data_IF_553348246766
#
_entry.id   IF_553348246766
#
_cell.length_a   1.000
_cell.length_b   1.000
_cell.length_c   1.000
_cell.angle_alpha   90.00
_cell.angle_beta   90.00
_cell.angle_gamma   90.00
#
_symmetry.space_group_name_H-M   'P 1'
#
loop_
_entity.id
_entity.type
_entity.pdbx_description
1 polymer ?
#
# COMPACT_ATOMS: atom_id res chain seq x y z
N UNK A 1 8.53 -44.69 -7.64
CA UNK A 1 9.30 -44.29 -8.66
C UNK A 1 8.17 -43.03 -9.39
N UNK A 2 8.86 -41.63 -8.64
CA UNK A 2 7.65 -40.41 -8.78
C UNK A 2 8.36 -39.43 -9.60
N UNK A 3 8.14 -39.12 -10.50
CA UNK A 3 7.75 -38.12 -11.42
C UNK A 3 8.06 -36.95 -10.64
N UNK A 4 8.84 -35.89 -10.51
CA UNK A 4 8.76 -34.76 -10.51
C UNK A 4 8.58 -33.80 -11.64
N UNK A 5 7.16 -33.15 -11.41
CA UNK A 5 6.72 -32.45 -12.17
C UNK A 5 7.87 -30.88 -11.93
N UNK A 6 7.78 -30.55 -13.09
CA UNK A 6 8.66 -29.33 -13.27
C UNK A 6 8.01 -28.06 -13.39
N UNK A 7 8.59 -27.07 -12.24
CA UNK A 7 6.80 -25.89 -12.34
C UNK A 7 6.76 -25.16 -13.32
N UNK A 8 5.49 -25.00 -13.93
CA UNK A 8 4.71 -24.02 -15.15
C UNK A 8 5.62 -22.75 -14.98
N UNK A 9 6.25 -22.62 -16.18
CA UNK A 9 6.76 -20.94 -16.30
C UNK A 9 6.03 -19.83 -16.09
N UNK A 10 6.42 -19.22 -15.21
CA UNK A 10 5.81 -17.99 -14.32
C UNK A 10 5.70 -16.91 -16.01
N UNK A 11 4.68 -16.99 -16.82
CA UNK A 11 3.86 -15.77 -17.65
C UNK A 11 3.73 -14.37 -16.99
N UNK A 12 4.64 -13.53 -17.53
CA UNK A 12 4.35 -12.06 -16.87
C UNK A 12 3.72 -11.64 -17.97
N UNK A 13 2.17 -11.85 -17.83
CA UNK A 13 1.50 -11.15 -18.78
C UNK A 13 1.50 -9.44 -18.62
N UNK A 14 1.75 -9.18 -19.26
CA UNK A 14 1.44 -7.36 -19.43
C UNK A 14 -0.04 -7.12 -20.37
N UNK A 15 -0.66 -6.24 -19.76
CA UNK A 15 -2.11 -6.02 -20.54
C UNK A 15 -2.08 -4.72 -20.87
N UNK A 16 -1.15 -4.46 -22.44
CA UNK A 16 -1.39 -3.70 -23.09
C UNK A 16 -1.83 -4.23 -24.50
N UNK A 17 -2.81 -3.63 -25.13
CA UNK A 17 -3.65 -4.53 -26.72
C UNK A 17 -3.93 -5.39 -26.30
N UNK A 18 -5.60 -5.40 -27.22
CA UNK A 18 -6.63 -6.50 -26.79
C UNK A 18 -6.56 -7.20 -28.36
N UNK A 19 -6.13 -6.68 -29.31
CA UNK A 19 -5.93 -7.67 -30.36
C UNK A 19 -4.65 -8.02 -31.23
N UNK A 20 -4.08 -8.43 -30.36
CA UNK A 20 -2.91 -9.00 -31.18
C UNK A 20 -2.20 -10.10 -30.06
N UNK A 21 -2.17 -11.47 -30.15
CA UNK A 21 -1.69 -12.82 -29.93
C UNK A 21 -1.21 -12.39 -29.99
N UNK A 22 0.04 -12.48 -28.63
CA UNK A 22 1.52 -12.19 -27.78
C UNK A 22 1.86 -13.51 -28.12
N UNK A 23 2.55 -13.53 -29.26
CA UNK A 23 3.60 -14.53 -29.17
C UNK A 23 4.93 -14.61 -28.24
N UNK A 24 5.12 -15.19 -26.83
CA UNK A 24 5.86 -15.12 -25.57
C UNK A 24 7.03 -15.32 -26.48
N UNK A 25 8.28 -14.10 -26.30
CA UNK A 25 9.76 -14.17 -26.57
C UNK A 25 10.37 -15.36 -26.14
N UNK A 26 10.81 -16.41 -26.89
CA UNK A 26 11.67 -17.74 -26.39
C UNK A 26 13.06 -17.37 -25.85
N UNK A 27 12.75 -17.22 -24.52
CA UNK A 27 14.33 -16.99 -24.03
C UNK A 27 15.06 -18.34 -23.75
N UNK A 28 16.49 -18.47 -23.88
CA UNK A 28 17.00 -19.33 -23.91
C UNK A 28 16.73 -19.86 -22.27
N UNK A 29 17.07 -21.18 -22.34
CA UNK A 29 17.41 -21.49 -20.29
C UNK A 29 18.54 -20.78 -19.72
N UNK A 30 19.24 -20.64 -20.77
CA UNK A 30 21.14 -20.06 -19.43
C UNK A 30 20.90 -18.59 -19.17
N UNK A 31 19.89 -17.97 -20.15
CA UNK A 31 19.64 -16.35 -20.00
C UNK A 31 18.45 -16.41 -18.67
N UNK A 32 17.26 -17.05 -18.34
CA UNK A 32 16.48 -17.31 -17.06
C UNK A 32 16.94 -17.68 -16.09
N UNK A 33 17.68 -18.53 -16.02
CA UNK A 33 18.90 -18.78 -14.91
C UNK A 33 19.76 -17.93 -14.19
N UNK A 34 20.52 -17.11 -15.19
CA UNK A 34 20.98 -15.92 -14.97
C UNK A 34 20.23 -14.90 -14.16
N UNK A 35 19.10 -14.95 -14.32
CA UNK A 35 17.83 -13.87 -13.43
C UNK A 35 17.60 -14.38 -12.39
N UNK A 36 17.74 -15.94 -12.17
CA UNK A 36 17.62 -16.32 -10.74
C UNK A 36 18.28 -16.16 -9.59
N UNK A 37 19.80 -16.24 -10.07
CA UNK A 37 20.92 -16.77 -9.08
C UNK A 37 20.75 -14.91 -8.34
N UNK A 38 20.61 -13.67 -9.26
CA UNK A 38 20.41 -12.31 -8.54
C UNK A 38 19.14 -12.23 -7.50
N UNK A 39 18.13 -12.90 -8.36
CA UNK A 39 17.11 -12.95 -7.26
C UNK A 39 16.80 -13.52 -5.72
N UNK A 40 17.21 -15.11 -6.05
CA UNK A 40 17.40 -15.48 -4.74
C UNK A 40 18.40 -14.85 -3.85
N UNK A 41 19.48 -14.01 -4.14
CA UNK A 41 20.13 -13.61 -3.56
C UNK A 41 19.86 -12.28 -3.26
N UNK A 42 19.37 -11.74 -3.54
CA UNK A 42 18.49 -10.40 -2.85
C UNK A 42 17.29 -10.97 -2.26
N UNK A 43 16.54 -11.93 -2.06
CA UNK A 43 15.14 -12.64 -1.38
C UNK A 43 16.38 -12.98 -0.13
N UNK A 44 17.42 -14.00 -0.27
CA UNK A 44 18.42 -14.17 1.16
C UNK A 44 18.92 -12.98 1.85
N UNK A 45 19.19 -12.06 1.30
CA UNK A 45 19.88 -10.56 1.64
C UNK A 45 18.60 -10.38 2.30
N UNK A 46 17.62 -9.56 1.67
CA UNK A 46 16.56 -9.24 2.72
C UNK A 46 16.50 -10.33 3.73
N UNK A 47 16.12 -11.28 3.69
CA UNK A 47 15.98 -12.16 4.44
C UNK A 47 17.22 -12.31 5.84
N UNK A 48 18.27 -12.32 5.64
CA UNK A 48 19.32 -12.05 6.45
C UNK A 48 19.53 -11.00 7.32
N UNK A 49 19.14 -9.82 6.09
CA UNK A 49 18.99 -8.24 7.09
C UNK A 49 17.69 -7.79 7.67
N UNK A 50 16.73 -8.58 7.79
CA UNK A 50 15.59 -8.45 8.06
C UNK A 50 15.55 -7.78 9.52
N UNK A 51 15.24 -6.47 10.08
CA UNK A 51 15.12 -5.97 11.29
C UNK A 51 16.89 -5.30 10.99
N UNK A 52 17.45 -5.46 10.33
CA UNK A 52 18.87 -4.22 10.14
C UNK A 52 18.51 -3.00 9.63
N UNK A 53 17.47 -2.83 8.61
CA UNK A 53 17.23 -1.98 7.81
C UNK A 53 17.04 -0.91 8.30
N UNK A 54 17.72 0.67 7.81
CA UNK A 54 17.45 1.54 8.72
C UNK A 54 15.92 1.92 8.18
N UNK A 55 15.72 3.08 8.84
CA UNK A 55 13.92 3.84 7.97
C UNK A 55 14.22 4.13 7.11
N UNK A 56 13.44 3.94 5.80
CA UNK A 56 13.64 4.49 4.45
C UNK A 56 14.14 6.24 4.42
N UNK A 57 14.49 7.02 3.89
CA UNK A 57 14.49 8.33 4.03
C UNK A 57 13.25 9.06 3.74
N UNK A 58 12.56 10.35 4.37
CA UNK A 58 11.77 11.11 3.90
C UNK A 58 11.61 11.15 2.35
N UNK A 59 9.95 10.89 2.08
CA UNK A 59 9.95 11.39 0.73
C UNK A 59 10.04 12.42 0.22
N UNK A 60 10.97 13.22 -1.20
CA UNK A 60 11.26 14.27 -1.25
C UNK A 60 10.42 15.14 -1.18
N UNK A 61 10.25 16.43 -1.07
CA UNK A 61 9.36 17.45 -1.06
C UNK A 61 8.95 17.66 -2.59
N UNK A 62 7.72 17.63 -2.87
CA UNK A 62 7.35 18.15 -4.17
C UNK A 62 6.81 19.59 -4.55
N UNK A 63 7.76 19.95 -5.75
CA UNK A 63 7.57 21.52 -5.73
C UNK A 63 6.05 21.67 -6.64
N UNK A 64 4.98 22.37 -5.85
CA UNK A 64 3.92 22.46 -6.22
C UNK A 64 3.84 23.33 -7.44
N UNK A 65 4.80 23.84 -7.76
CA UNK A 65 4.95 24.87 -9.32
C UNK A 65 4.52 24.47 -10.29
N UNK A 66 5.54 23.29 -10.20
CA UNK A 66 5.83 21.86 -11.42
C UNK A 66 4.95 21.56 -11.69
N UNK A 67 3.87 21.13 -12.58
CA UNK A 67 3.10 20.52 -13.07
C UNK A 67 3.30 19.18 -12.87
N UNK A 68 4.36 18.66 -13.74
CA UNK A 68 4.94 17.23 -13.96
C UNK A 68 5.16 16.57 -12.20
N UNK A 69 5.82 17.38 -11.88
CA UNK A 69 6.51 16.65 -10.08
C UNK A 69 4.87 16.45 -9.55
N UNK A 70 4.30 17.41 -9.61
CA UNK A 70 2.64 16.83 -9.06
C UNK A 70 2.11 16.14 -9.85
N UNK A 71 2.26 16.07 -10.86
CA UNK A 71 1.17 14.57 -11.85
C UNK A 71 1.92 13.70 -11.38
N UNK A 72 3.51 13.77 -11.35
CA UNK A 72 4.39 12.36 -11.00
C UNK A 72 3.97 12.07 -9.30
N UNK A 73 3.88 12.94 -8.62
CA UNK A 73 3.26 12.57 -7.23
C UNK A 73 2.21 11.57 -7.20
N UNK A 74 1.25 12.40 -7.96
CA UNK A 74 -0.42 12.10 -7.72
C UNK A 74 -0.44 10.26 -8.03
N UNK A 75 0.56 9.77 -9.79
CA UNK A 75 0.24 8.47 -9.84
C UNK A 75 0.76 8.02 -8.53
N UNK A 76 2.47 8.40 -8.40
CA UNK A 76 2.79 7.39 -7.21
C UNK A 76 2.30 7.16 -6.16
N UNK A 77 1.61 8.13 -5.54
CA UNK A 77 0.36 8.47 -4.42
C UNK A 77 -0.97 7.66 -4.83
N UNK A 78 -1.16 7.61 -5.81
CA UNK A 78 -2.31 6.31 -6.29
C UNK A 78 -2.01 4.51 -6.11
N UNK A 79 -0.65 4.70 -6.72
CA UNK A 79 0.11 3.31 -6.10
C UNK A 79 -0.21 3.11 -5.03
N UNK A 80 0.59 3.98 -3.84
CA UNK A 80 0.72 3.54 -2.43
C UNK A 80 -0.80 3.86 -2.06
N UNK A 81 -1.66 4.24 -2.27
CA UNK A 81 -3.00 4.19 -1.51
C UNK A 81 -4.05 2.81 -1.84
N UNK A 82 -3.45 2.13 -2.92
CA UNK A 82 -3.86 0.88 -3.19
C UNK A 82 -3.26 -0.41 -2.59
N UNK A 83 -2.06 0.09 -1.67
CA UNK A 83 -1.52 -1.24 -1.28
C UNK A 83 -2.17 -1.51 -0.08
N UNK A 84 -3.46 -1.77 0.03
CA UNK A 84 -3.83 -2.04 1.54
C UNK A 84 -3.84 -3.17 2.69
N UNK A 85 -2.78 -3.71 2.09
CA UNK A 85 -2.28 -4.64 2.85
C UNK A 85 -1.16 -4.71 3.39
N UNK A 86 -0.60 -5.12 4.72
CA UNK A 86 1.17 -5.23 4.99
C UNK A 86 1.47 -6.59 4.21
N UNK A 87 2.72 -6.43 3.33
CA UNK A 87 4.00 -7.55 3.70
C UNK A 87 4.03 -7.76 1.57
N UNK A 88 3.45 -6.63 0.71
CA UNK A 88 3.95 -6.42 -0.73
C UNK A 88 2.62 -7.71 -1.38
N UNK A 89 1.69 -7.92 -0.97
CA UNK A 89 0.73 -8.76 -1.89
C UNK A 89 -0.15 -7.89 -2.26
N UNK A 90 0.12 -6.40 -1.52
CA UNK A 90 -1.21 -5.41 -2.66
C UNK A 90 -0.67 -4.60 -3.45
N UNK A 91 1.01 -4.50 -3.30
CA UNK A 91 1.96 -2.94 -4.05
C UNK A 91 1.38 -3.12 -5.10
N UNK A 92 0.70 -2.15 -5.95
CA UNK A 92 0.23 -1.78 -6.84
C UNK A 92 1.24 -1.02 -7.16
N UNK A 93 1.39 -0.77 -8.98
CA UNK A 93 1.96 -0.02 -9.65
C UNK A 93 1.13 0.42 -10.47
N UNK A 94 1.03 1.86 -11.12
CA UNK A 94 0.35 2.56 -11.81
C UNK A 94 1.28 2.97 -12.96
N UNK A 95 0.50 2.93 -14.51
CA UNK A 95 0.70 3.76 -15.74
C UNK A 95 -0.28 4.72 -15.86
N UNK A 96 -0.11 5.53 -16.76
CA UNK A 96 -0.89 6.88 -17.24
C UNK A 96 -0.87 6.89 -18.81
N UNK A 97 -1.35 6.49 -19.58
CA UNK A 97 -1.10 6.34 -20.74
C UNK A 97 -1.92 7.66 -21.52
N UNK A 98 -1.51 8.56 -22.34
CA UNK A 98 -1.91 9.47 -23.09
C UNK A 98 -2.94 9.28 -24.24
N UNK A 99 -4.31 9.67 -24.57
CA UNK A 99 -4.60 8.78 -26.01
C UNK A 99 -4.50 10.31 -27.05
N UNK A 100 -3.81 9.94 -27.79
CA UNK A 100 -2.88 11.34 -28.83
C UNK A 100 -4.02 11.46 -29.74
N UNK A 101 -5.45 10.46 -29.61
CA UNK A 101 -6.39 10.76 -31.13
C UNK A 101 -7.79 11.03 -30.53
N UNK A 102 -7.87 12.04 -30.71
CA UNK A 102 -9.58 12.82 -30.82
C UNK A 102 -10.12 13.00 -29.61
N UNK A 103 -9.89 12.40 -28.58
CA UNK A 103 -10.45 12.19 -27.32
C UNK A 103 -9.54 12.49 -26.03
N UNK A 104 -9.59 13.39 -25.77
CA UNK A 104 -8.94 14.24 -24.67
C UNK A 104 -8.96 13.34 -23.23
N UNK A 105 -8.80 11.81 -23.27
CA UNK A 105 -9.03 10.93 -22.56
C UNK A 105 -7.53 10.29 -22.28
N UNK A 106 -7.47 9.41 -20.95
CA UNK A 106 -6.44 9.21 -20.20
C UNK A 106 -6.53 8.16 -19.57
N UNK A 107 -5.69 7.07 -20.25
CA UNK A 107 -5.77 5.70 -19.75
C UNK A 107 -5.18 5.23 -18.26
N UNK A 108 -5.46 5.38 -16.97
CA UNK A 108 -4.79 4.60 -15.86
C UNK A 108 -5.29 2.86 -16.14
N UNK A 109 -3.60 2.78 -16.26
CA UNK A 109 -3.87 1.10 -15.92
C UNK A 109 -2.85 0.79 -14.52
N UNK A 110 -3.07 -0.06 -13.96
CA UNK A 110 -2.88 -0.31 -12.81
C UNK A 110 -2.58 -2.33 -12.79
N UNK A 111 -1.30 -2.85 -11.96
CA UNK A 111 -1.03 -3.86 -11.71
C UNK A 111 -0.83 -4.18 -10.22
N UNK A 112 -1.41 -5.06 -9.62
CA UNK A 112 -1.70 -5.55 -8.23
C UNK A 112 -0.55 -6.79 -7.92
N UNK A 113 -0.01 -6.79 -6.89
CA UNK A 113 0.93 -8.44 -6.80
C UNK A 113 -0.21 -9.22 -6.52
N UNK A 114 0.23 -10.44 -6.66
CA UNK A 114 -0.97 -11.78 -6.19
C UNK A 114 -2.41 -11.17 -6.20
N UNK A 115 -3.20 -10.99 -6.64
CA UNK A 115 -4.56 -10.13 -6.19
C UNK A 115 -5.73 -11.03 -6.81
N UNK A 116 -6.32 -11.59 -6.94
CA UNK A 116 -7.13 -12.70 -7.46
C UNK A 116 -8.08 -11.30 -8.47
N UNK A 117 -8.88 -12.19 -9.32
CA UNK A 117 -9.52 -11.20 -10.56
C UNK A 117 -10.70 -10.00 -9.49
N UNK A 118 -11.22 -10.99 -9.08
CA UNK A 118 -12.42 -9.92 -7.81
C UNK A 118 -11.39 -8.77 -6.82
N UNK A 119 -10.47 -9.30 -6.47
CA UNK A 119 -9.40 -8.38 -5.74
C UNK A 119 -9.29 -7.02 -6.73
N UNK A 120 -8.95 -7.22 -8.02
CA UNK A 120 -8.31 -6.31 -8.97
C UNK A 120 -9.82 -5.43 -9.57
N UNK A 121 -10.58 -6.17 -9.81
CA UNK A 121 -11.85 -5.42 -9.71
C UNK A 121 -12.86 -4.66 -8.38
N UNK A 122 -12.27 -4.82 -7.17
CA UNK A 122 -12.44 -4.55 -6.27
C UNK A 122 -11.25 -2.97 -6.28
N UNK A 123 -10.52 -3.07 -6.65
CA UNK A 123 -9.38 -2.10 -6.60
C UNK A 123 -9.68 -1.13 -7.52
N UNK A 124 -10.27 -1.53 -8.77
CA UNK A 124 -10.73 -0.64 -9.99
C UNK A 124 -11.73 -0.04 -9.44
N UNK A 125 -12.98 -0.32 -9.24
CA UNK A 125 -14.12 0.25 -8.53
C UNK A 125 -13.77 1.41 -7.63
N UNK A 126 -12.61 1.16 -6.86
CA UNK A 126 -12.23 2.17 -5.59
C UNK A 126 -11.22 3.51 -5.88
N UNK A 127 -10.64 3.04 -7.37
CA UNK A 127 -9.88 3.89 -8.03
C UNK A 127 -10.81 4.72 -8.78
N UNK A 128 -11.51 3.75 -9.54
CA UNK A 128 -12.49 5.27 -10.29
C UNK A 128 -13.55 5.91 -9.64
N UNK A 129 -13.89 5.68 -8.48
CA UNK A 129 -14.82 6.32 -7.26
C UNK A 129 -13.58 7.31 -6.54
N UNK A 130 -12.30 7.08 -6.61
CA UNK A 130 -11.29 8.04 -6.44
C UNK A 130 -11.27 9.23 -6.98
N UNK A 131 -10.72 8.90 -8.48
CA UNK A 131 -10.69 9.62 -9.16
C UNK A 131 -12.20 10.74 -9.65
N UNK A 132 -12.84 9.57 -9.82
CA UNK A 132 -14.27 10.29 -9.90
C UNK A 132 -14.45 11.81 -8.93
N UNK A 133 -14.09 11.52 -7.48
CA UNK A 133 -14.34 12.45 -6.71
C UNK A 133 -13.01 13.81 -6.35
N UNK A 134 -11.91 13.33 -6.89
CA UNK A 134 -10.45 14.24 -7.40
C UNK A 134 -11.56 15.32 -8.69
N UNK A 135 -11.70 14.96 -9.65
CA UNK A 135 -12.31 15.53 -10.76
C UNK A 135 -13.18 16.42 -10.51
N UNK A 136 -14.16 16.00 -9.65
CA UNK A 136 -15.58 16.93 -8.99
C UNK A 136 -15.06 18.01 -8.32
N UNK A 137 -13.43 17.80 -7.56
CA UNK A 137 -13.32 18.95 -6.73
C UNK A 137 -13.80 20.30 -6.82
N UNK A 138 -14.24 20.72 -6.12
CA UNK A 138 -14.70 22.10 -6.10
C UNK A 138 -13.20 23.26 -6.02
N UNK A 139 -13.37 24.67 -6.74
CA UNK A 139 -11.88 25.22 -6.75
C UNK A 139 -11.91 25.87 -4.94
N UNK A 140 -12.98 26.22 -4.40
CA UNK A 140 -13.15 26.72 -3.53
C UNK A 140 -12.48 26.46 -2.33
N UNK A 141 -11.88 27.07 -1.43
CA UNK A 141 -11.04 26.47 -0.64
C UNK A 141 -11.99 25.69 1.05
N UNK A 142 -12.87 26.10 0.90
CA UNK A 142 -13.85 25.62 2.50
C UNK A 142 -14.54 24.55 1.87
N UNK A 143 -14.94 24.11 0.38
CA UNK A 143 -15.27 22.98 0.44
C UNK A 143 -14.31 21.92 -0.26
N UNK A 144 -13.03 22.40 -0.71
CA UNK A 144 -12.07 21.35 -0.65
C UNK A 144 -11.57 20.97 0.10
N UNK A 145 -11.55 21.66 1.98
CA UNK A 145 -11.29 21.00 2.68
C UNK A 145 -12.41 19.54 3.33
N UNK A 146 -13.36 19.92 2.94
CA UNK A 146 -14.59 19.05 3.05
C UNK A 146 -14.01 18.17 2.07
N UNK A 147 -14.34 17.91 0.90
CA UNK A 147 -13.26 16.93 0.06
C UNK A 147 -12.20 16.16 0.29
N UNK A 148 -11.24 16.79 0.58
CA UNK A 148 -10.07 16.81 1.18
C UNK A 148 -9.96 15.28 2.12
N UNK A 149 -11.23 15.85 3.40
CA UNK A 149 -11.30 14.62 4.88
C UNK A 149 -11.96 13.81 4.06
N UNK A 150 -13.30 13.70 3.35
CA UNK A 150 -13.76 12.54 2.67
C UNK A 150 -13.22 11.74 2.36
N UNK A 151 -12.10 12.10 1.43
CA UNK A 151 -11.25 11.63 -0.04
C UNK A 151 -10.04 11.02 1.44
N UNK A 152 -9.75 11.56 2.32
CA UNK A 152 -8.62 10.97 2.95
C UNK A 152 -9.49 9.77 4.09
N UNK A 153 -10.96 9.88 4.43
CA UNK A 153 -11.72 8.82 5.16
C UNK A 153 -11.82 7.38 4.36
N UNK A 154 -12.17 7.83 2.89
CA UNK A 154 -11.97 6.70 1.80
C UNK A 154 -10.69 5.57 1.73
N UNK A 155 -9.49 6.68 1.53
CA UNK A 155 -8.47 5.73 1.95
C UNK A 155 -7.64 5.24 2.79
N UNK A 156 -8.41 5.97 3.84
CA UNK A 156 -8.34 4.95 5.14
C UNK A 156 -9.06 3.93 5.30
N UNK A 157 -10.03 3.93 5.37
CA UNK A 157 -11.34 2.62 4.97
C UNK A 157 -10.57 1.42 3.98
N UNK A 158 -10.29 2.01 2.56
CA UNK A 158 -9.63 1.42 1.81
C UNK A 158 -8.40 0.58 2.56
N UNK A 159 -7.62 0.84 3.07
CA UNK A 159 -6.53 0.48 3.58
C UNK A 159 -6.65 -0.12 5.39
N UNK A 160 -7.80 -0.36 5.76
CA UNK A 160 -7.96 -0.56 7.28
C UNK A 160 -7.17 -1.82 7.27
N UNK A 161 -7.29 -3.09 6.56
CA UNK A 161 -6.36 -4.35 6.93
C UNK A 161 -4.68 -3.90 7.24
N UNK A 162 -4.20 -3.01 6.15
CA UNK A 162 -2.84 -2.74 6.94
C UNK A 162 -2.62 -1.79 7.86
N UNK A 163 -3.45 -0.43 8.19
CA UNK A 163 -3.60 0.09 9.20
C UNK A 163 -4.01 -0.54 10.44
N UNK A 164 -4.75 -1.22 10.87
CA UNK A 164 -5.04 -2.64 11.84
C UNK A 164 -3.92 -3.18 12.05
N UNK A 165 -3.05 -4.06 11.00
CA UNK A 165 -1.96 -4.67 11.47
C UNK A 165 -0.85 -3.60 12.22
N UNK A 166 -0.90 -2.64 11.75
CA UNK A 166 0.05 -1.35 12.20
C UNK A 166 -0.19 -0.74 13.81
N UNK A 167 -1.54 -0.95 14.02
CA UNK A 167 -2.28 -0.74 15.41
C UNK A 167 -1.86 -1.86 16.12
N UNK A 168 -2.20 -2.98 15.34
CA UNK A 168 -1.61 -4.45 15.97
C UNK A 168 -0.41 -4.35 16.79
N UNK A 169 0.19 -4.28 15.95
CA UNK A 169 1.65 -4.43 16.09
C UNK A 169 2.37 -2.70 17.39
N UNK A 170 1.44 -2.02 16.80
CA UNK A 170 1.57 -0.73 17.79
C UNK A 170 1.51 -0.86 19.46
N UNK A 171 -0.18 -1.94 19.90
CA UNK A 171 -0.51 -2.60 20.70
C UNK A 171 0.23 -3.19 21.44
N UNK A 172 0.71 -4.12 20.63
CA UNK A 172 1.50 -5.55 20.84
C UNK A 172 3.13 -4.60 21.87
N UNK A 173 4.13 -3.82 20.74
CA UNK A 173 5.03 -3.43 21.78
C UNK A 173 5.13 -2.55 22.68
N UNK A 174 3.95 -1.83 22.77
CA UNK A 174 3.17 -1.18 23.97
C UNK A 174 3.65 -1.84 25.31
N UNK A 175 2.38 -3.11 25.32
CA UNK A 175 2.39 -4.05 26.27
C UNK A 175 3.93 -4.68 26.70
N UNK A 176 4.72 -4.84 25.58
CA UNK A 176 6.22 -5.39 26.04
C UNK A 176 6.70 -4.54 26.47
N UNK A 177 6.69 -2.92 26.16
CA UNK A 177 7.43 -2.34 27.36
C UNK A 177 6.99 -1.87 28.38
N UNK A 178 5.26 -1.75 28.55
CA UNK A 178 5.09 -1.33 29.92
C UNK A 178 5.30 -3.15 31.00
N UNK A 179 5.65 -4.09 30.41
CA UNK A 179 6.01 -5.35 31.47
C UNK A 179 7.45 -5.08 31.50
N UNK A 180 8.04 -4.80 30.55
CA UNK A 180 9.83 -4.14 30.83
C UNK A 180 9.85 -3.21 31.90
N UNK A 181 8.93 -1.95 32.09
CA UNK A 181 8.75 -0.89 33.02
C UNK A 181 8.81 -1.04 34.10
N UNK A 182 7.88 -2.37 34.33
CA UNK A 182 7.87 -2.85 35.93
C UNK A 182 8.45 -3.85 36.58
N UNK A 183 9.72 -4.51 35.63
CA UNK A 183 10.97 -5.19 36.34
C UNK A 183 12.24 -3.96 37.04
N UNK A 184 12.06 -2.76 36.08
CA UNK A 184 13.39 -1.76 36.39
C UNK A 184 12.73 -0.44 37.91
N UNK A 185 11.89 -0.91 38.00
CA UNK A 185 10.91 0.42 39.08
C UNK A 185 12.12 1.74 39.60
N UNK A 186 12.78 2.37 37.79
CA UNK A 186 13.26 3.67 38.48
C UNK A 186 11.93 4.42 38.19
N UNK A 187 12.49 5.89 38.79
CA UNK A 187 11.60 7.00 38.54
C UNK A 187 11.42 7.23 37.12
N UNK A 188 12.97 7.17 35.90
CA UNK A 188 12.67 7.30 34.70
C UNK A 188 11.70 6.06 33.89
N UNK A 189 11.37 5.42 34.63
CA UNK A 189 10.46 3.44 34.13
C UNK A 189 9.09 3.82 34.49
N UNK A 190 8.83 5.14 35.33
CA UNK A 190 7.39 5.03 35.77
C UNK A 190 6.92 5.95 34.85
N UNK A 191 8.24 7.15 34.61
CA UNK A 191 7.25 8.16 34.08
C UNK A 191 6.92 7.11 32.65
N UNK A 192 7.60 7.10 32.10
CA UNK A 192 7.77 5.89 30.83
C UNK A 192 6.35 5.29 30.36
N UNK A 193 6.08 4.41 31.64
CA UNK A 193 4.88 4.01 31.69
C UNK A 193 4.03 4.11 31.93
N UNK A 194 3.66 5.25 32.49
CA UNK A 194 2.52 6.72 32.30
C UNK A 194 2.12 6.98 30.95
N UNK A 195 2.83 7.44 30.39
CA UNK A 195 2.76 7.82 28.71
C UNK A 195 2.15 6.19 28.11
N UNK A 196 3.09 5.50 27.76
CA UNK A 196 2.60 4.49 27.40
C UNK A 196 1.77 3.60 27.51
N UNK A 197 0.94 3.83 28.54
CA UNK A 197 -0.91 3.99 29.39
C UNK A 197 -1.64 4.83 28.55
N UNK A 198 -1.37 5.83 28.93
CA UNK A 198 -2.51 6.83 27.97
C UNK A 198 -2.30 6.64 26.86
N UNK A 199 -1.26 5.79 26.06
CA UNK A 199 -1.25 5.46 24.74
C UNK A 199 -2.26 4.30 24.67
N UNK A 200 -1.91 3.65 25.20
CA UNK A 200 -2.68 2.06 25.24
C UNK A 200 -4.05 2.17 25.43
N UNK A 201 -4.81 3.70 26.00
CA UNK A 201 -6.05 3.76 26.18
C UNK A 201 -6.87 4.15 25.47
N UNK A 202 -5.97 5.08 24.72
CA UNK A 202 -6.47 5.90 23.32
C UNK A 202 -6.31 5.30 22.03
N UNK A 203 -5.68 3.93 21.68
CA UNK A 203 -5.60 3.08 21.02
C UNK A 203 -6.81 1.88 20.76
N UNK A 204 -7.07 1.94 22.18
CA UNK A 204 -8.32 0.70 22.38
C UNK A 204 -9.86 1.56 21.72
N UNK A 205 -10.03 2.93 22.37
CA UNK A 205 -10.99 3.29 21.98
C UNK A 205 -11.31 3.46 20.55
N UNK A 206 -10.65 3.32 19.94
CA UNK A 206 -10.16 3.46 17.88
C UNK A 206 -10.68 2.49 17.19
N UNK A 207 -10.23 1.20 18.20
CA UNK A 207 -10.63 -0.49 17.42
C UNK A 207 -11.74 -1.00 17.89
N UNK A 208 -12.38 -0.24 16.97
CA UNK A 208 -14.42 -1.26 16.85
C UNK A 208 -13.81 -1.67 15.87
N UNK A 209 -13.35 -2.59 15.17
CA UNK A 209 -13.31 -2.93 13.70
C UNK A 209 -14.26 -4.17 13.92
N UNK A 210 -15.57 -4.45 13.97
CA UNK A 210 -16.22 -5.80 13.71
C UNK A 210 -15.96 -6.63 12.62
N UNK A 211 -15.77 -7.69 12.20
CA UNK A 211 -15.59 -7.98 10.94
C UNK A 211 -17.32 -8.67 10.27
N UNK A 212 -17.89 -8.30 9.11
CA UNK A 212 -18.59 -8.79 8.43
C UNK A 212 -19.24 -7.37 8.06
N UNK A 213 -19.75 -6.30 6.97
CA UNK A 213 -19.84 -5.33 6.67
C UNK A 213 -20.06 -4.19 7.66
N UNK A 214 -19.31 -3.74 8.23
CA UNK A 214 -19.30 -2.62 8.98
C UNK A 214 -18.98 -1.58 8.68
N UNK A 215 -20.10 -0.35 8.31
CA UNK A 215 -19.84 0.90 8.36
C UNK A 215 -18.16 1.17 8.83
N UNK A 216 -17.23 1.70 8.37
CA UNK A 216 -16.02 2.72 8.88
C UNK A 216 -16.61 3.03 9.66
N UNK A 217 -15.97 2.94 11.27
CA UNK A 217 -16.62 4.71 12.20
C UNK A 217 -15.19 5.04 12.54
N UNK A 218 -14.01 6.06 11.71
CA UNK A 218 -12.95 5.83 12.34
C UNK A 218 -13.64 7.35 13.02
N UNK A 219 -13.35 6.60 14.96
CA UNK A 219 -13.66 7.96 15.30
C UNK A 219 -12.73 9.21 15.55
N UNK A 220 -12.32 9.64 14.78
CA UNK A 220 -11.80 11.40 14.92
C UNK A 220 -11.73 11.83 16.12
N UNK A 221 -10.97 11.85 16.88
CA UNK A 221 -10.86 12.73 18.40
C UNK A 221 -10.34 14.01 17.96
N UNK A 222 -11.15 15.02 18.17
CA UNK A 222 -10.65 16.48 17.38
C UNK A 222 -9.18 17.11 18.16
#
# INVERSE_FOLDING_TARGET
MSTIQQPDALAITTVVDRDQEKVPIPLASRILHKFYEPIILYVSLNDATRGTAQAPPPEPAIDTSVPKEVFEAFVNKLAHICDKTKGGDSVTAFTVLNNDEENKSVHYLFAANRQSIEQLQSTLSYVNELLRKVSNAPDNAEQQHAVRKNLLYDVLCFNRLRISHYLGKLQFEIEECLKSCGIEDTEDSIMVATELKKLHNSNNSGISLNSSKAECTLIFVP
#
